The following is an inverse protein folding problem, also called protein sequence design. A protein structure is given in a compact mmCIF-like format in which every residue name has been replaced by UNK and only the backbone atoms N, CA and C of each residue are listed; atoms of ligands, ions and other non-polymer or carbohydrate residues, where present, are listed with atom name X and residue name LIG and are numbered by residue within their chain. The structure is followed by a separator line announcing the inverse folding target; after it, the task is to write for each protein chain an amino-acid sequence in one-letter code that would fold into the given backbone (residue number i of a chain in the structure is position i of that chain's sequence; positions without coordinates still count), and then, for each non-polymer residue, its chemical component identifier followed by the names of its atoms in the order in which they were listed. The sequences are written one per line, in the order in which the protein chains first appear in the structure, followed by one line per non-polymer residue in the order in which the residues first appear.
data_IF_458220518424
#
_entry.id   IF_458220518424
#
_cell.length_a   1.000
_cell.length_b   1.000
_cell.length_c   1.000
_cell.angle_alpha   90.00
_cell.angle_beta   90.00
_cell.angle_gamma   90.00
#
_symmetry.space_group_name_H-M   'P 1'
#
loop_
_entity.id
_entity.type
_entity.pdbx_description
1 polymer ?
#
# COMPACT_ATOMS: atom_id res chain seq x y z
N UNK A 1 -8.60 8.63 10.58
CA UNK A 1 -8.97 8.54 9.47
C UNK A 1 -9.25 10.31 9.00
N UNK A 2 -8.11 10.62 8.13
CA UNK A 2 -7.42 11.99 7.94
C UNK A 2 -8.68 12.33 6.97
N UNK A 3 -9.52 13.32 7.85
CA UNK A 3 -10.40 14.05 6.71
C UNK A 3 -10.00 14.79 5.22
N UNK A 4 -11.31 15.30 4.93
CA UNK A 4 -11.17 15.94 3.59
C UNK A 4 -10.36 17.40 4.26
N UNK A 5 -9.88 17.87 5.34
CA UNK A 5 -10.05 19.29 5.77
C UNK A 5 -8.57 19.15 6.13
N UNK A 6 -8.01 18.36 6.56
CA UNK A 6 -6.65 17.35 6.65
C UNK A 6 -5.73 17.83 5.84
N UNK A 7 -5.88 17.02 4.38
CA UNK A 7 -5.75 16.90 3.62
C UNK A 7 -5.51 18.13 3.12
N UNK A 8 -6.54 19.40 2.90
CA UNK A 8 -6.49 20.93 2.34
C UNK A 8 -5.18 20.96 3.14
N UNK A 9 -5.24 21.10 4.74
CA UNK A 9 -4.09 21.76 5.45
C UNK A 9 -3.05 21.37 5.29
N UNK A 10 -2.83 20.32 4.41
CA UNK A 10 -1.38 19.35 4.59
C UNK A 10 -0.82 20.34 2.86
N UNK A 11 -1.65 19.84 2.15
CA UNK A 11 -1.40 20.84 0.63
C UNK A 11 -1.63 22.45 0.41
N UNK A 12 -1.69 23.29 1.45
CA UNK A 12 -1.80 24.42 1.28
C UNK A 12 -1.06 25.38 0.51
N UNK A 13 0.09 25.14 0.52
CA UNK A 13 1.17 25.64 -0.28
C UNK A 13 1.09 25.20 -1.87
N UNK A 14 0.60 24.34 -2.54
CA UNK A 14 0.59 23.88 -3.38
C UNK A 14 -0.53 23.76 -4.22
N UNK A 15 -0.69 24.95 -4.80
CA UNK A 15 -1.55 25.80 -5.79
C UNK A 15 -2.62 24.49 -6.71
N UNK A 16 -1.48 23.88 -7.01
CA UNK A 16 -1.89 22.88 -8.20
C UNK A 16 -3.15 21.62 -7.46
N UNK A 17 -2.07 21.34 -6.63
CA UNK A 17 -2.88 20.26 -5.81
C UNK A 17 -4.19 20.59 -4.99
N UNK A 18 -4.15 21.98 -4.35
CA UNK A 18 -5.15 22.63 -3.66
C UNK A 18 -6.71 22.66 -5.60
N UNK A 19 -6.14 23.21 -6.11
CA UNK A 19 -7.13 23.74 -7.24
C UNK A 19 -7.45 21.87 -7.64
N UNK A 20 -6.95 20.97 -8.21
CA UNK A 20 -7.48 19.35 -8.05
C UNK A 20 -8.26 19.60 -6.92
N UNK A 21 -7.90 19.25 -5.49
CA UNK A 21 -8.83 18.58 -4.58
C UNK A 21 -10.60 19.35 -4.58
N UNK A 22 -10.18 20.72 -4.86
CA UNK A 22 -11.35 21.60 -5.02
C UNK A 22 -12.27 21.15 -5.82
N UNK A 23 -11.55 20.64 -7.40
CA UNK A 23 -12.60 20.30 -7.88
C UNK A 23 -13.22 18.69 -7.90
N UNK A 24 -12.12 18.03 -6.58
CA UNK A 24 -13.09 16.75 -6.46
C UNK A 24 -14.23 16.86 -5.20
N UNK A 25 -13.73 18.03 -4.62
CA UNK A 25 -15.01 18.86 -3.47
C UNK A 25 -16.32 18.47 -4.33
N UNK A 26 -16.18 18.84 -6.34
CA UNK A 26 -17.72 18.77 -5.88
C UNK A 26 -17.94 17.62 -7.11
N UNK A 27 -17.65 16.60 -6.26
CA UNK A 27 -17.29 15.04 -7.40
C UNK A 27 -17.61 14.12 -5.83
N UNK A 28 -18.82 14.20 -5.01
CA UNK A 28 -19.45 13.96 -4.11
C UNK A 28 -18.44 12.54 -3.62
N UNK A 29 -17.74 13.00 -2.13
CA UNK A 29 -17.28 12.32 -1.36
C UNK A 29 -17.40 10.63 -1.54
N UNK A 30 -18.17 10.20 -1.59
CA UNK A 30 -18.46 8.65 -1.93
C UNK A 30 -18.06 7.80 -3.30
N UNK A 31 -17.92 8.63 -4.34
CA UNK A 31 -16.71 8.68 -5.69
C UNK A 31 -15.45 8.24 -5.18
N UNK A 32 -15.22 9.35 -4.47
CA UNK A 32 -13.31 9.42 -4.13
C UNK A 32 -13.02 7.47 -3.48
N UNK A 33 -14.16 7.17 -2.22
CA UNK A 33 -13.67 5.95 -1.29
C UNK A 33 -14.01 4.72 -2.47
N UNK A 34 -14.81 4.63 -3.53
CA UNK A 34 -15.31 3.75 -4.13
C UNK A 34 -13.87 4.04 -5.58
N UNK A 35 -13.22 4.43 -5.47
CA UNK A 35 -11.93 4.73 -6.51
C UNK A 35 -11.28 3.29 -5.74
N UNK A 36 -10.66 2.82 -5.11
CA UNK A 36 -9.93 1.58 -4.93
C UNK A 36 -10.93 0.25 -4.99
N UNK A 37 -9.94 -0.38 -6.22
CA UNK A 37 -10.02 -1.86 -6.64
C UNK A 37 -9.27 -2.72 -5.81
N UNK A 38 -10.31 -2.75 -4.38
CA UNK A 38 -9.90 -3.88 -3.76
C UNK A 38 -10.47 -5.23 -4.20
N UNK A 39 -9.21 -6.18 -4.95
CA UNK A 39 -10.29 -7.66 -4.95
C UNK A 39 -9.77 -8.86 -4.25
N UNK A 40 -10.27 -9.37 -3.57
CA UNK A 40 -9.59 -10.00 -2.52
C UNK A 40 -8.61 -10.50 -2.00
N UNK A 41 -8.48 -8.81 -0.86
CA UNK A 41 -7.86 -8.44 -0.08
C UNK A 41 -6.55 -7.90 -0.98
N UNK A 42 -6.54 -7.73 -2.16
CA UNK A 42 -5.38 -6.92 -3.25
C UNK A 42 -5.61 -5.84 -3.47
N UNK A 43 -4.86 -4.75 -3.57
CA UNK A 43 -4.98 -3.80 -4.09
C UNK A 43 -3.86 -3.61 -5.93
N UNK A 44 -4.85 -3.26 -6.93
CA UNK A 44 -4.11 -3.51 -7.80
C UNK A 44 -4.16 -1.93 -8.67
N UNK A 45 -2.84 -1.40 -9.19
CA UNK A 45 -3.63 -0.13 -9.48
C UNK A 45 -1.98 -0.21 -10.28
N UNK A 46 -2.15 0.66 -11.63
CA UNK A 46 -0.76 0.65 -12.70
C UNK A 46 0.54 1.74 -11.50
N UNK A 47 1.36 1.20 -12.10
CA UNK A 47 2.39 2.58 -11.77
C UNK A 47 2.65 3.69 -11.68
N UNK A 48 2.01 4.97 -11.95
CA UNK A 48 1.76 6.31 -11.95
C UNK A 48 1.79 7.23 -10.72
N UNK A 49 1.45 8.81 -11.71
CA UNK A 49 1.50 9.63 -10.54
C UNK A 49 0.29 10.42 -10.26
N UNK A 50 -0.66 9.27 -10.50
CA UNK A 50 -2.45 10.02 -10.06
C UNK A 50 -2.42 9.03 -8.57
N UNK A 51 -3.68 9.43 -8.45
CA UNK A 51 -4.30 9.15 -7.25
C UNK A 51 -5.30 7.83 -7.09
N UNK A 52 -4.85 6.95 -8.55
CA UNK A 52 -5.35 5.94 -8.76
C UNK A 52 -4.19 4.15 -8.85
N UNK A 53 -2.93 5.32 -8.68
CA UNK A 53 -1.95 4.42 -9.46
C UNK A 53 -0.98 4.18 -7.83
N UNK A 54 -0.38 3.40 -8.13
CA UNK A 54 0.67 2.34 -6.78
C UNK A 54 1.69 3.53 -7.20
N UNK A 55 1.99 4.25 -6.10
CA UNK A 55 2.55 5.29 -5.97
C UNK A 55 3.21 5.57 -4.66
N UNK A 56 3.97 6.55 -4.33
CA UNK A 56 4.51 6.94 -3.10
C UNK A 56 3.42 7.17 -2.12
N UNK A 57 2.48 7.86 -2.76
CA UNK A 57 1.66 8.66 -1.78
C UNK A 57 0.44 7.18 -1.37
N UNK A 58 0.05 6.68 -2.37
CA UNK A 58 -0.73 5.76 -2.20
C UNK A 58 -0.46 4.60 -1.46
N UNK A 59 1.09 4.62 -1.57
CA UNK A 59 1.60 3.34 -0.43
C UNK A 59 1.79 3.85 1.02
N UNK A 60 1.61 5.45 1.62
CA UNK A 60 1.99 6.37 2.75
C UNK A 60 0.52 5.11 3.55
N UNK A 61 -0.21 6.16 2.24
CA UNK A 61 -2.21 5.84 3.14
C UNK A 61 -2.26 4.28 2.96
N UNK A 62 -1.93 3.50 2.04
CA UNK A 62 -2.37 1.91 2.45
C UNK A 62 -1.95 1.54 3.77
N UNK A 63 -0.25 1.71 3.96
CA UNK A 63 0.58 1.34 5.38
C UNK A 63 0.22 1.68 6.45
N UNK A 64 -0.35 3.13 6.27
CA UNK A 64 -1.00 3.60 7.45
C UNK A 64 -2.82 3.25 7.70
N UNK A 65 -3.04 2.52 6.97
CA UNK A 65 -4.54 1.73 7.24
C UNK A 65 -3.90 0.53 7.73
N UNK A 66 -2.96 -0.30 7.10
CA UNK A 66 -2.60 -1.14 7.57
C UNK A 66 -2.28 -1.16 9.12
N UNK A 67 -0.99 0.06 9.77
CA UNK A 67 -0.86 0.20 10.89
C UNK A 67 -2.41 0.24 11.84
N UNK A 68 -3.08 0.62 11.29
CA UNK A 68 -4.70 1.20 12.40
C UNK A 68 -4.93 -0.32 12.31
N UNK A 69 -5.23 -1.09 11.12
CA UNK A 69 -6.22 -2.37 11.46
C UNK A 69 -5.37 -3.04 12.24
N UNK A 70 -3.71 -3.19 12.22
CA UNK A 70 -2.99 -4.00 13.06
C UNK A 70 -3.31 -3.53 14.50
N UNK A 71 -3.17 -2.34 14.82
CA UNK A 71 -3.30 -2.09 16.31
C UNK A 71 -4.91 -2.58 16.65
N UNK A 72 -6.14 -2.13 16.19
CA UNK A 72 -7.09 -2.76 16.70
C UNK A 72 -7.30 -4.02 16.58
N UNK A 73 -6.54 -4.94 15.82
CA UNK A 73 -6.31 -6.81 15.76
C UNK A 73 -5.08 -7.43 16.56
N UNK A 74 -4.16 -5.83 17.53
CA UNK A 74 -3.19 -6.21 18.45
C UNK A 74 -2.03 -7.14 17.58
N UNK A 75 -1.79 -6.98 16.16
CA UNK A 75 -1.00 -7.38 15.60
C UNK A 75 0.38 -6.82 16.13
N UNK A 76 1.48 -7.22 16.04
CA UNK A 76 3.32 -6.97 16.70
C UNK A 76 3.78 -7.08 15.77
N UNK A 77 3.67 -7.98 14.60
CA UNK A 77 4.79 -8.64 13.75
C UNK A 77 4.37 -8.99 12.45
N UNK A 78 4.53 -7.80 11.33
CA UNK A 78 4.37 -7.93 9.92
C UNK A 78 5.54 -8.70 9.09
N UNK A 79 5.27 -9.53 8.28
CA UNK A 79 6.47 -10.28 7.08
C UNK A 79 5.82 -8.83 5.82
N UNK A 80 6.90 -8.76 5.42
CA UNK A 80 6.84 -7.96 4.19
C UNK A 80 7.57 -8.88 2.56
N UNK A 81 6.63 -9.21 1.96
CA UNK A 81 7.43 -10.06 0.58
C UNK A 81 7.35 -9.33 -0.92
N UNK A 82 8.63 -9.38 -1.78
CA UNK A 82 8.31 -9.14 -2.86
C UNK A 82 8.82 -9.85 -3.87
N UNK A 83 8.53 -9.87 -5.03
CA UNK A 83 8.66 -10.25 -6.43
C UNK A 83 9.90 -9.73 -7.01
N UNK A 84 10.05 -8.16 -6.60
CA UNK A 84 10.99 -7.40 -6.83
C UNK A 84 11.24 -7.51 -8.93
N UNK A 85 10.24 -7.51 -9.11
CA UNK A 85 9.64 -7.71 -10.79
C UNK A 85 9.71 -5.99 -11.19
N UNK A 86 9.70 -4.75 -10.38
CA UNK A 86 9.72 -3.20 -10.48
C UNK A 86 10.47 -2.55 -9.49
N UNK A 87 11.42 -2.07 -9.94
CA UNK A 87 12.39 -1.22 -8.96
C UNK A 87 11.63 -0.15 -7.78
N UNK A 88 10.97 -0.17 -8.11
CA UNK A 88 9.38 0.94 -7.44
C UNK A 88 9.04 0.30 -5.87
N UNK A 89 8.91 -1.54 -6.00
CA UNK A 89 8.55 -1.94 -5.33
C UNK A 89 9.49 -2.17 -4.30
N UNK A 90 10.51 -1.96 -4.62
CA UNK A 90 11.99 -2.04 -2.98
C UNK A 90 11.70 -0.70 -2.64
N UNK A 91 11.60 0.25 -2.88
CA UNK A 91 11.12 1.85 -2.65
C UNK A 91 9.59 1.84 -1.66
N UNK A 92 8.61 1.34 -2.14
CA UNK A 92 7.66 1.05 -1.34
C UNK A 92 7.83 0.01 -0.23
N UNK A 93 8.34 -1.12 -0.18
CA UNK A 93 9.09 -1.78 1.28
C UNK A 93 9.60 -0.63 2.45
N UNK A 94 10.58 0.15 2.13
CA UNK A 94 10.94 0.77 2.66
C UNK A 94 10.11 1.78 3.52
N UNK A 95 8.54 2.28 2.59
CA UNK A 95 8.09 3.22 3.30
C UNK A 95 6.91 2.71 4.06
N UNK A 96 6.62 1.65 3.54
CA UNK A 96 5.67 0.36 4.33
C UNK A 96 6.77 -0.02 5.68
N UNK A 97 7.90 -0.63 5.77
CA UNK A 97 8.95 -0.35 6.99
C UNK A 97 9.15 0.75 7.52
N UNK A 98 8.80 1.92 7.11
CA UNK A 98 9.34 3.52 8.07
C UNK A 98 7.88 3.36 9.05
N UNK A 99 6.36 3.02 8.22
CA UNK A 99 5.24 3.38 8.48
C UNK A 99 4.91 2.73 9.69
N UNK A 100 4.96 1.40 9.46
CA UNK A 100 4.81 0.39 10.25
C UNK A 100 5.82 0.32 11.84
N UNK A 101 7.26 0.58 11.93
CA UNK A 101 8.06 1.06 12.87
C UNK A 101 7.26 2.19 13.46
N UNK A 102 7.07 3.49 12.56
CA UNK A 102 6.52 4.54 13.78
C UNK A 102 5.20 4.00 14.45
N UNK A 103 4.85 2.87 14.01
CA UNK A 103 3.67 2.80 15.05
C UNK A 103 3.83 1.30 16.06
N UNK A 104 4.89 0.79 16.18
CA UNK A 104 5.39 0.36 17.12
C UNK A 104 5.54 -1.36 16.35
N UNK A 105 5.45 -1.52 15.70
CA UNK A 105 5.10 -2.64 14.32
C UNK A 105 6.42 -3.15 14.04
N UNK A 106 6.64 -4.40 14.32
CA UNK A 106 7.89 -5.34 13.86
C UNK A 106 7.73 -5.76 12.35
N UNK A 107 8.36 -5.30 11.82
CA UNK A 107 8.81 -5.82 10.50
C UNK A 107 10.06 -6.64 10.06
N UNK A 108 9.61 -7.85 9.61
CA UNK A 108 10.60 -9.07 9.21
C UNK A 108 10.18 -9.00 7.24
N UNK A 109 11.46 -9.10 7.22
CA UNK A 109 11.75 -9.30 5.64
C UNK A 109 12.69 -9.86 4.98
N UNK A 110 12.16 -10.71 4.07
CA UNK A 110 13.57 -11.08 3.07
C UNK A 110 14.30 -10.55 2.70
N UNK A 111 15.59 -11.19 2.33
CA UNK A 111 16.88 -10.86 2.38
C UNK A 111 16.82 -9.38 1.07
N UNK A 112 17.32 -8.45 1.10
CA UNK A 112 17.36 -7.61 0.18
C UNK A 112 17.70 -7.91 -1.31
N UNK A 113 18.26 -8.91 -1.28
CA UNK A 113 18.95 -9.88 -2.23
C UNK A 113 18.02 -10.93 -2.95
N UNK A 114 16.86 -11.20 -2.34
CA UNK A 114 16.03 -12.63 -2.95
C UNK A 114 14.63 -12.30 -3.18
N UNK A 115 14.48 -12.66 -4.58
CA UNK A 115 12.89 -12.41 -5.20
C UNK A 115 12.21 -13.52 -4.34
N UNK A 116 11.13 -13.48 -3.63
CA UNK A 116 9.74 -14.35 -3.16
C UNK A 116 8.20 -14.24 -4.00
N UNK A 117 8.06 -15.46 -4.62
CA UNK A 117 7.14 -15.35 -5.69
C UNK A 117 5.76 -15.82 -4.56
N UNK A 118 4.67 -15.50 -4.98
CA UNK A 118 3.55 -16.12 -4.23
C UNK A 118 3.44 -17.40 -3.15
N UNK A 119 3.54 -18.48 -4.11
CA UNK A 119 3.41 -19.86 -3.93
C UNK A 119 4.67 -19.90 -2.85
N UNK A 120 5.89 -19.45 -2.90
CA UNK A 120 6.71 -19.68 -1.69
C UNK A 120 6.09 -18.92 -0.32
N UNK A 121 5.68 -17.54 -0.94
CA UNK A 121 5.23 -17.28 0.59
C UNK A 121 4.12 -17.73 1.12
N UNK A 122 2.98 -17.87 0.19
CA UNK A 122 2.10 -18.94 0.71
C UNK A 122 2.36 -20.43 1.69
N UNK A 123 3.58 -20.93 0.92
CA UNK A 123 4.46 -21.97 1.81
C UNK A 123 4.47 -21.52 3.40
N UNK A 124 5.67 -20.60 2.90
CA UNK A 124 6.36 -19.87 4.24
C UNK A 124 5.13 -19.57 5.57
N UNK A 125 3.79 -18.90 4.93
CA UNK A 125 2.60 -18.14 6.24
C UNK A 125 1.67 -19.55 6.60
N UNK A 126 1.88 -20.86 6.00
CA UNK A 126 1.64 -21.74 6.15
C UNK A 126 2.42 -22.56 7.43
N UNK A 127 3.62 -22.54 7.37
CA UNK A 127 4.60 -23.32 8.27
C UNK A 127 5.49 -22.42 9.11
N UNK A 128 5.13 -21.25 9.13
CA UNK A 128 6.04 -20.17 10.28
C UNK A 128 4.78 -19.20 10.99
N UNK A 129 4.42 -19.34 12.42
CA UNK A 129 3.83 -19.02 12.74
C UNK A 129 3.87 -17.40 13.73
N UNK A 130 5.24 -16.87 13.27
CA UNK A 130 6.21 -15.97 14.01
C UNK A 130 5.44 -14.27 13.86
N UNK A 131 4.55 -14.62 12.83
CA UNK A 131 4.19 -13.20 12.13
C UNK A 131 2.84 -13.05 12.21
N UNK A 132 1.69 -11.74 12.50
CA UNK A 132 0.36 -11.70 12.44
C UNK A 132 -0.48 -11.70 11.13
N UNK A 133 0.43 -11.15 9.96
CA UNK A 133 -0.19 -10.52 8.66
C UNK A 133 0.93 -10.65 7.69
N UNK A 134 0.97 -11.27 6.55
CA UNK A 134 1.73 -11.15 5.51
C UNK A 134 1.66 -9.74 4.26
N UNK A 135 2.25 -9.01 4.17
CA UNK A 135 2.10 -7.98 3.14
C UNK A 135 2.83 -8.68 1.80
N UNK A 136 2.49 -8.73 0.54
CA UNK A 136 3.05 -9.16 -0.79
C UNK A 136 3.06 -8.16 -1.72
N UNK A 137 4.02 -7.61 -2.43
CA UNK A 137 4.06 -6.93 -3.26
C UNK A 137 4.67 -7.32 -4.18
N UNK A 138 3.76 -7.61 -5.86
CA UNK A 138 4.32 -7.88 -7.17
C UNK A 138 3.81 -6.78 -8.04
N UNK A 139 4.52 -6.96 -9.12
CA UNK A 139 4.12 -6.24 -10.58
C UNK A 139 2.92 -7.34 -10.79
N UNK A 140 1.64 -6.92 -11.15
CA UNK A 140 0.85 -8.07 -11.52
C UNK A 140 0.67 -7.56 -13.63
N UNK A 141 1.73 -8.27 -14.51
CA UNK A 141 1.56 -7.98 -15.33
C UNK A 141 0.59 -9.01 -15.65
N UNK A 142 -0.40 -8.76 -16.40
CA UNK A 142 -1.71 -9.41 -17.56
C UNK A 142 -1.11 -9.14 -18.46
N UNK A 143 0.00 -10.30 -18.99
CA UNK A 143 -0.25 -10.01 -20.75
C UNK A 143 -1.62 -9.85 -21.08
N UNK A 144 -1.99 -9.29 -21.61
CA UNK A 144 -2.95 -9.03 -22.48
C UNK A 144 -3.03 -10.21 -23.58
N UNK A 145 -3.69 -11.56 -23.43
CA UNK A 145 -4.36 -12.44 -24.56
C UNK A 145 -5.42 -11.51 -24.99
N UNK A 146 -5.05 -10.78 -26.00
CA UNK A 146 -6.27 -10.31 -27.11
C UNK A 146 -6.58 -11.53 -27.96
N UNK A 147 -7.48 -12.50 -27.09
CA UNK A 147 -8.05 -13.75 -28.01
C UNK A 147 -9.50 -12.36 -28.50
#
# INVERSE_FOLDING_TARGET
MLDFEDYKRYYHLDAKKLSYLKNLESLEIKKFMQSFNYINNKFLAPIAFDNHSFNELSVLFLSQAIAKEAFLKNYKTILIATDKSHPFLLKAIKIIENVLAANDIKVINYSEYEAVNESFLIYTVKKIKNFDLAIYLNQYSFEGILL
#
